data_IF_559136697118
#
_entry.id   IF_559136697118
#
_cell.length_a   1.000
_cell.length_b   1.000
_cell.length_c   1.000
_cell.angle_alpha   90.00
_cell.angle_beta   90.00
_cell.angle_gamma   90.00
#
_symmetry.space_group_name_H-M   'P 1'
#
loop_
_entity.id
_entity.type
_entity.pdbx_description
1 polymer ?
#
# COMPACT_ATOMS: atom_id res chain seq x y z
N UNK A 1 -16.64 13.17 -2.12
CA UNK A 1 -18.09 12.72 -2.66
C UNK A 1 -17.54 11.48 -3.12
N UNK A 2 -16.38 10.85 -3.70
CA UNK A 2 -15.74 9.19 -4.72
C UNK A 2 -15.30 8.90 -2.66
N UNK A 3 -15.25 9.24 -2.10
CA UNK A 3 -14.78 8.66 -0.61
C UNK A 3 -15.95 8.24 0.14
N UNK A 4 -17.28 8.91 0.20
CA UNK A 4 -18.30 8.82 0.55
C UNK A 4 -18.96 7.93 0.38
N UNK A 5 -19.31 7.26 -1.28
CA UNK A 5 -19.69 6.84 -2.28
C UNK A 5 -19.02 5.20 -2.00
N UNK A 6 -17.60 5.05 -1.83
CA UNK A 6 -17.25 3.66 -1.62
C UNK A 6 -17.42 3.30 -0.38
N UNK A 7 -17.60 4.31 0.64
CA UNK A 7 -18.03 3.91 2.29
C UNK A 7 -19.20 3.36 2.45
N UNK A 8 -20.62 3.89 1.29
CA UNK A 8 -21.96 3.72 1.22
C UNK A 8 -21.81 2.91 0.79
N UNK A 9 -20.84 2.43 0.02
CA UNK A 9 -20.81 0.55 -0.23
C UNK A 9 -20.45 -0.37 0.13
N UNK A 10 -19.92 0.47 1.00
CA UNK A 10 -19.21 -0.98 2.03
C UNK A 10 -19.41 -1.61 3.50
N UNK A 11 -19.70 -2.57 3.79
CA UNK A 11 -18.74 -3.80 3.02
C UNK A 11 -19.53 -4.47 1.91
N UNK A 12 -21.03 -4.01 1.45
CA UNK A 12 -21.75 -5.37 0.88
C UNK A 12 -21.78 -5.07 -0.58
N UNK A 13 -22.10 -3.50 -0.87
CA UNK A 13 -21.66 -3.73 -2.75
C UNK A 13 -20.10 -3.35 -3.10
N UNK A 14 -19.52 -3.27 -2.22
CA UNK A 14 -18.05 -2.72 -2.43
C UNK A 14 -17.39 -3.96 -3.73
N UNK A 15 -16.89 -3.59 -4.09
CA UNK A 15 -16.24 -4.15 -5.62
C UNK A 15 -14.68 -4.36 -5.52
N UNK A 16 -13.81 -5.18 -5.10
CA UNK A 16 -12.63 -5.14 -5.38
C UNK A 16 -11.91 -5.86 -6.61
N UNK A 17 -10.65 -5.81 -7.12
CA UNK A 17 -9.68 -6.57 -7.54
C UNK A 17 -9.48 -7.70 -7.42
N UNK A 18 -8.21 -7.91 -7.08
CA UNK A 18 -7.01 -9.31 -6.72
C UNK A 18 -7.72 -10.22 -4.95
N UNK A 19 -7.93 -9.31 -4.22
CA UNK A 19 -7.92 -9.23 -2.87
C UNK A 19 -8.74 -8.63 -1.84
N UNK A 20 -9.46 -8.88 -0.89
CA UNK A 20 -10.18 -7.98 -0.20
C UNK A 20 -9.24 -6.86 0.60
N UNK A 21 -8.54 -7.21 1.72
CA UNK A 21 -7.70 -6.80 2.32
C UNK A 21 -6.68 -5.62 1.74
N UNK A 22 -5.86 -5.90 0.61
CA UNK A 22 -5.50 -4.85 -0.79
C UNK A 22 -6.21 -3.78 -0.60
N UNK A 23 -7.39 -3.87 -0.83
CA UNK A 23 -8.87 -3.15 -0.92
C UNK A 23 -8.38 -2.27 0.37
N UNK A 24 -8.94 -2.86 1.37
CA UNK A 24 -9.12 -2.13 2.68
C UNK A 24 -7.88 -1.48 2.62
N UNK A 25 -6.57 -1.90 2.63
CA UNK A 25 -5.17 -1.22 2.84
C UNK A 25 -5.07 0.42 2.29
N UNK A 26 -5.84 0.32 1.12
CA UNK A 26 -5.62 1.34 0.08
C UNK A 26 -6.56 2.18 0.57
N UNK A 27 -7.79 2.01 1.57
CA UNK A 27 -8.32 3.16 1.74
C UNK A 27 -8.15 3.66 2.98
N UNK A 28 -6.73 3.27 3.78
CA UNK A 28 -6.93 3.70 5.01
C UNK A 28 -6.12 4.87 4.80
N UNK A 29 -5.11 5.39 3.93
CA UNK A 29 -4.89 6.42 3.44
C UNK A 29 -5.64 7.96 3.07
N UNK A 30 -6.29 7.48 1.91
CA UNK A 30 -7.36 8.79 1.96
C UNK A 30 -8.28 9.01 2.92
N UNK A 31 -8.66 8.30 4.02
CA UNK A 31 -9.36 8.20 5.34
C UNK A 31 -8.77 9.03 5.74
N UNK A 32 -7.27 8.69 6.63
CA UNK A 32 -6.57 9.46 7.39
C UNK A 32 -6.46 10.77 7.01
N UNK A 33 -6.12 11.07 5.79
CA UNK A 33 -5.98 12.41 5.09
C UNK A 33 -7.50 13.34 5.05
N UNK A 34 -8.53 12.23 5.21
CA UNK A 34 -10.22 12.97 5.07
C UNK A 34 -10.20 13.40 6.91
N UNK A 35 -10.19 12.61 7.28
CA UNK A 35 -10.12 12.97 9.23
C UNK A 35 -8.73 14.29 9.29
N UNK A 36 -7.54 14.19 9.05
CA UNK A 36 -6.66 15.21 9.20
C UNK A 36 -7.24 16.86 8.04
N UNK A 37 -8.36 16.54 6.95
CA UNK A 37 -8.81 17.98 6.44
C UNK A 37 -10.14 18.46 7.27
N UNK A 38 -11.12 17.06 7.51
CA UNK A 38 -12.15 17.09 8.05
C UNK A 38 -12.22 16.24 9.45
N UNK A 39 -11.97 16.85 10.39
CA UNK A 39 -12.27 16.17 11.70
C UNK A 39 -14.03 15.81 11.85
N UNK A 40 -14.30 14.78 11.51
CA UNK A 40 -16.08 14.43 11.88
C UNK A 40 -16.20 13.27 12.40
N UNK A 41 -16.63 13.03 13.50
CA UNK A 41 -17.35 11.44 13.95
C UNK A 41 -17.20 10.60 12.75
N UNK A 42 -18.26 11.17 11.79
CA UNK A 42 -18.86 10.33 10.40
C UNK A 42 -16.75 9.87 9.47
N UNK A 43 -16.58 10.93 9.62
CA UNK A 43 -14.72 10.12 8.68
C UNK A 43 -14.16 9.22 9.45
N UNK A 44 -14.24 9.80 10.89
CA UNK A 44 -13.27 8.54 12.76
C UNK A 44 -14.28 7.53 12.40
N UNK A 45 -15.23 7.51 12.15
CA UNK A 45 -15.83 5.97 12.01
C UNK A 45 -15.66 5.36 10.98
N UNK A 46 -15.69 5.79 9.62
CA UNK A 46 -15.09 5.35 8.28
C UNK A 46 -13.25 4.66 8.22
N UNK A 47 -12.76 5.54 9.29
CA UNK A 47 -11.32 5.05 9.13
C UNK A 47 -11.22 4.10 10.05
N UNK A 48 -11.76 4.16 11.17
CA UNK A 48 -12.21 2.97 12.09
C UNK A 48 -12.69 1.24 11.68
N UNK A 49 -13.97 1.64 11.02
CA UNK A 49 -14.18 -0.03 10.45
C UNK A 49 -12.82 -0.36 9.20
N UNK A 50 -12.60 0.73 8.23
CA UNK A 50 -12.10 -0.20 7.06
C UNK A 50 -10.64 -0.64 8.17
N UNK A 51 -10.02 -0.08 8.92
CA UNK A 51 -9.17 -0.25 10.02
C UNK A 51 -9.18 -1.50 10.45
N UNK A 52 -10.51 -1.59 11.36
CA UNK A 52 -11.05 -2.78 12.34
C UNK A 52 -10.58 -4.01 11.32
N UNK A 53 -11.48 -3.90 10.00
CA UNK A 53 -11.92 -5.43 9.55
C UNK A 53 -10.27 -5.66 8.65
N UNK A 54 -9.34 -4.71 8.62
CA UNK A 54 -8.31 -5.04 7.75
C UNK A 54 -8.13 -5.54 9.12
N UNK A 55 -7.35 -4.98 10.34
CA UNK A 55 -6.80 -5.80 11.38
C UNK A 55 -6.91 -7.16 12.34
N UNK A 56 -8.33 -7.04 12.15
CA UNK A 56 -9.05 -8.30 12.17
C UNK A 56 -7.82 -9.80 12.02
N UNK A 57 -7.81 -9.99 11.30
CA UNK A 57 -6.63 -10.70 10.24
C UNK A 57 -4.94 -10.23 10.78
N UNK A 58 -4.81 -9.51 11.65
CA UNK A 58 -3.34 -8.75 11.64
C UNK A 58 -2.75 -10.12 12.43
N UNK A 59 -1.92 -11.16 11.96
CA UNK A 59 -1.30 -12.16 12.60
C UNK A 59 -0.21 -11.37 13.61
N UNK A 60 -0.14 -12.70 14.99
CA UNK A 60 0.58 -11.84 16.27
C UNK A 60 2.36 -11.53 15.38
N UNK A 61 2.80 -12.32 14.57
CA UNK A 61 4.10 -11.54 14.24
C UNK A 61 3.77 -10.01 12.80
N UNK A 62 2.73 -10.08 13.18
CA UNK A 62 2.60 -8.41 12.61
C UNK A 62 2.02 -8.55 11.13
N UNK A 63 2.18 -9.64 10.06
CA UNK A 63 1.48 -9.90 9.05
C UNK A 63 0.28 -9.94 8.86
N UNK A 64 -0.03 -9.36 7.52
CA UNK A 64 -2.00 -9.14 7.49
C UNK A 64 -1.56 -10.19 5.98
N UNK A 65 -2.43 -10.95 6.24
CA UNK A 65 -2.62 -12.05 5.05
C UNK A 65 -3.69 -11.71 4.20
N UNK A 66 -3.21 -11.72 2.94
CA UNK A 66 -4.17 -11.76 1.92
C UNK A 66 -5.65 -12.51 2.07
N UNK A 67 -6.88 -11.63 1.56
CA UNK A 67 -8.12 -12.75 1.84
C UNK A 67 -8.82 -11.95 0.09
N UNK A 68 -9.20 -13.29 0.17
CA UNK A 68 -10.45 -13.39 -1.42
C UNK A 68 -11.82 -13.29 -0.53
N UNK A 69 -12.90 -12.10 -1.41
CA UNK A 69 -13.75 -12.09 -0.95
C UNK A 69 -14.85 -12.89 -1.44
N UNK A 70 -16.08 -12.81 -1.40
CA UNK A 70 -17.17 -13.39 -1.85
C UNK A 70 -16.83 -13.99 -3.37
N UNK A 71 -17.04 -15.08 -3.86
CA UNK A 71 -17.42 -15.65 -5.39
C UNK A 71 -18.10 -14.50 -6.17
N UNK A 72 -17.58 -14.17 -7.40
CA UNK A 72 -18.33 -13.41 -8.29
C UNK A 72 -18.22 -11.66 -7.74
N UNK A 73 -17.72 -11.31 -6.61
CA UNK A 73 -17.28 -10.02 -6.13
C UNK A 73 -16.14 -9.24 -6.45
N UNK A 74 -14.78 -10.31 -6.65
CA UNK A 74 -13.63 -10.30 -7.36
C UNK A 74 -13.28 -10.01 -8.33
N UNK A 75 -13.10 -9.24 -8.89
CA UNK A 75 -12.35 -8.48 -9.88
C UNK A 75 -12.17 -9.83 -11.11
N UNK A 76 -10.27 -10.99 -10.22
CA UNK A 76 -9.77 -11.75 -11.32
C UNK A 76 -9.89 -13.19 -10.26
N UNK A 77 -10.41 -13.81 -11.42
CA UNK A 77 -10.43 -14.59 -10.77
C UNK A 77 -8.77 -15.67 -10.67
N UNK A 78 -8.16 -16.95 -9.97
CA UNK A 78 -7.59 -17.41 -10.17
C UNK A 78 -7.00 -18.46 -11.67
N UNK A 79 -5.95 -17.70 -12.43
CA UNK A 79 -5.70 -18.88 -13.73
C UNK A 79 -6.52 -20.27 -14.08
N UNK A 80 -6.86 -20.52 -14.89
CA UNK A 80 -7.87 -21.67 -15.11
C UNK A 80 -6.81 -22.73 -15.51
N UNK A 81 -5.32 -22.23 -16.15
CA UNK A 81 -4.31 -23.59 -16.40
C UNK A 81 -3.33 -22.70 -15.94
N UNK A 82 -2.11 -23.98 -16.55
CA UNK A 82 -0.68 -22.97 -16.88
C UNK A 82 -0.08 -22.22 -17.92
N UNK A 83 -1.33 -22.25 -18.70
CA UNK A 83 -0.76 -21.28 -20.01
C UNK A 83 -1.68 -20.33 -19.85
N UNK A 84 -2.58 -20.36 -18.54
CA UNK A 84 -3.54 -18.97 -18.42
C UNK A 84 -2.36 -18.06 -17.28
N UNK A 85 -1.33 -18.50 -17.08
CA UNK A 85 -0.34 -17.64 -16.17
C UNK A 85 0.40 -16.23 -17.01
N UNK A 86 0.42 -14.93 -16.38
CA UNK A 86 0.15 -14.07 -17.31
C UNK A 86 -0.39 -13.17 -17.78
N UNK A 87 -1.17 -13.54 -18.34
CA UNK A 87 -2.30 -13.57 -19.55
C UNK A 87 -3.35 -12.33 -18.93
N UNK A 88 -3.29 -12.94 -17.95
CA UNK A 88 -4.13 -11.79 -16.79
C UNK A 88 -3.58 -11.32 -15.02
N UNK A 89 -4.71 -10.56 -14.38
CA UNK A 89 -3.64 -10.41 -13.06
C UNK A 89 -5.04 -11.33 -12.53
N UNK A 90 -3.97 -12.20 -11.61
CA UNK A 90 -4.72 -12.88 -10.95
C UNK A 90 -4.32 -12.32 -8.77
N UNK A 91 -5.10 -13.22 -8.12
CA UNK A 91 -4.97 -12.83 -6.44
C UNK A 91 -3.72 -13.60 -6.06
N UNK A 92 -3.11 -12.72 -5.43
CA UNK A 92 -1.52 -13.67 -4.91
C UNK A 92 -2.28 -14.99 -4.10
N UNK A 93 -3.76 -15.11 -3.55
CA UNK A 93 -3.91 -16.36 -2.81
C UNK A 93 -4.81 -17.06 -3.91
N UNK A 94 -5.02 -18.85 -3.46
CA UNK A 94 -5.95 -19.46 -4.48
C UNK A 94 -6.99 -19.46 -3.33
N UNK A 95 -6.59 -19.42 -1.72
CA UNK A 95 -7.23 -19.87 -0.91
C UNK A 95 -6.99 -18.84 0.35
N UNK A 96 -8.43 -18.83 1.01
CA UNK A 96 -8.57 -18.02 2.78
C UNK A 96 -7.42 -18.79 3.80
N UNK A 97 -6.63 -19.97 3.28
CA UNK A 97 -6.42 -20.69 4.21
C UNK A 97 -4.78 -19.87 4.16
N UNK A 98 -4.09 -20.18 2.98
CA UNK A 98 -3.21 -19.13 2.66
C UNK A 98 -2.51 -18.61 3.49
N UNK A 99 -1.36 -18.67 4.35
CA UNK A 99 -1.00 -17.64 5.03
C UNK A 99 0.00 -16.69 4.52
N UNK A 100 -0.44 -16.12 3.19
CA UNK A 100 0.16 -14.99 2.49
C UNK A 100 -0.20 -13.86 2.75
N UNK A 101 1.31 -13.04 2.96
CA UNK A 101 1.33 -11.31 3.14
C UNK A 101 1.61 -10.91 1.67
N UNK A 102 0.46 -9.72 0.85
CA UNK A 102 1.24 -9.10 -0.40
C UNK A 102 2.10 -7.55 0.29
N UNK A 103 3.27 -8.05 -0.07
CA UNK A 103 4.31 -7.01 0.25
C UNK A 103 3.98 -6.05 -0.68
N UNK A 104 3.65 -6.00 -1.74
CA UNK A 104 3.65 -4.72 -2.82
C UNK A 104 2.12 -4.48 -2.79
N UNK A 105 1.22 -4.71 -2.14
CA UNK A 105 0.10 -4.04 -2.16
C UNK A 105 -0.59 -4.20 -1.17
N UNK A 106 -1.16 -4.97 -0.37
CA UNK A 106 -1.54 -5.28 1.13
C UNK A 106 -1.28 -4.22 2.17
N UNK A 107 0.31 -5.20 2.87
CA UNK A 107 1.70 -4.24 3.61
C UNK A 107 2.04 -2.90 3.31
N UNK A 108 2.01 -2.92 2.50
CA UNK A 108 2.63 -1.70 1.64
C UNK A 108 1.43 0.09 2.13
N UNK A 109 0.74 -0.14 1.65
CA UNK A 109 -0.70 0.84 1.42
C UNK A 109 -1.10 0.56 3.53
N UNK A 110 -1.26 -0.51 3.83
CA UNK A 110 -1.31 -0.66 4.87
C UNK A 110 -0.33 -0.17 5.89
N UNK A 111 1.17 0.30 5.84
CA UNK A 111 1.82 0.60 6.67
C UNK A 111 1.73 2.19 6.50
N UNK A 112 2.03 2.79 5.00
CA UNK A 112 1.81 3.99 5.15
C UNK A 112 0.42 4.20 5.52
N UNK A 113 -0.61 4.19 5.34
CA UNK A 113 -2.11 4.28 6.27
C UNK A 113 -2.51 4.32 7.89
N UNK A 114 -1.96 3.14 7.99
CA UNK A 114 -1.84 3.33 9.36
C UNK A 114 -0.66 4.64 9.61
N UNK A 115 0.01 4.50 9.32
CA UNK A 115 0.98 5.67 9.85
C UNK A 115 0.26 7.13 9.92
N UNK A 116 -0.03 7.38 9.00
CA UNK A 116 -1.19 8.42 8.65
C UNK A 116 -2.54 8.79 9.44
N UNK A 117 -2.89 7.32 10.09
CA UNK A 117 -4.08 6.92 10.42
C UNK A 117 -3.64 7.71 12.18
N UNK A 118 -2.45 6.84 12.54
CA UNK A 118 -1.88 7.58 13.86
C UNK A 118 -2.24 9.05 14.00
N UNK A 119 -0.94 9.12 12.68
CA UNK A 119 -0.67 10.84 13.12
C UNK A 119 -1.60 11.96 13.31
N UNK A 120 -3.02 11.19 12.52
CA UNK A 120 -4.09 11.99 12.12
C UNK A 120 -5.61 12.16 13.63
N UNK A 121 -5.43 10.78 14.32
CA UNK A 121 -6.39 11.11 14.67
C UNK A 121 -5.48 11.13 16.25
N UNK A 122 -4.03 10.43 16.83
CA UNK A 122 -3.23 10.01 17.91
C UNK A 122 -3.92 9.12 18.55
N UNK A 123 -4.83 7.78 17.75
CA UNK A 123 -4.90 6.96 18.59
C UNK A 123 -3.94 6.07 18.43
N UNK A 124 -3.76 5.34 19.73
CA UNK A 124 -2.75 3.73 19.84
C UNK A 124 -2.90 2.78 19.00
N UNK A 125 -4.56 3.07 18.92
CA UNK A 125 -4.60 1.85 18.19
C UNK A 125 -3.99 1.35 16.55
N UNK A 126 -3.85 2.77 15.53
CA UNK A 126 -3.48 2.29 14.78
C UNK A 126 -1.86 2.78 14.73
N UNK A 127 -1.44 2.61 16.02
CA UNK A 127 0.66 2.92 16.19
C UNK A 127 0.65 1.85 16.47
N UNK A 128 -0.05 1.19 17.40
CA UNK A 128 0.36 -0.10 17.59
C UNK A 128 0.52 -1.18 16.52
N UNK A 129 -0.52 -1.30 15.92
CA UNK A 129 -0.83 -2.23 14.64
C UNK A 129 0.16 -1.76 13.55
N UNK A 130 0.67 -0.62 13.06
CA UNK A 130 1.92 -0.04 12.87
C UNK A 130 2.76 -0.72 13.54
N UNK A 131 2.97 -0.68 14.25
CA UNK A 131 4.73 -1.15 15.02
C UNK A 131 4.66 -2.46 14.78
N UNK A 132 3.80 -3.13 15.06
CA UNK A 132 3.57 -4.81 14.75
C UNK A 132 3.97 -4.92 13.02
N UNK A 133 3.69 -4.60 12.40
CA UNK A 133 4.22 -4.42 10.71
C UNK A 133 5.04 -3.88 10.30
N UNK A 134 6.14 -3.15 11.29
CA UNK A 134 7.15 -2.28 10.83
C UNK A 134 8.18 -3.76 11.38
N UNK A 135 7.97 -4.47 12.87
CA UNK A 135 8.82 -5.25 13.11
C UNK A 135 8.27 -6.49 12.10
N UNK A 136 7.42 -6.68 11.36
CA UNK A 136 7.43 -7.65 10.86
C UNK A 136 8.18 -7.48 9.64
N UNK A 137 8.13 -6.60 8.90
CA UNK A 137 8.51 -5.43 7.29
C UNK A 137 10.49 -5.87 7.76
N UNK A 138 10.68 -5.03 8.95
CA UNK A 138 11.86 -5.53 9.16
C UNK A 138 13.04 -7.15 9.41
N UNK A 139 11.55 -7.86 9.47
CA UNK A 139 12.08 -9.01 10.08
C UNK A 139 12.38 -10.33 8.70
N UNK A 140 11.47 -9.82 7.49
CA UNK A 140 11.62 -10.26 6.32
C UNK A 140 12.52 -9.55 5.09
N UNK A 141 12.77 -8.28 6.02
CA UNK A 141 13.66 -7.83 4.62
C UNK A 141 15.17 -8.72 4.35
N UNK A 142 15.37 -8.49 3.16
CA UNK A 142 15.95 -9.62 2.06
C UNK A 142 17.54 -9.32 2.72
N UNK A 143 18.77 -10.08 3.27
CA UNK A 143 19.78 -9.97 3.28
C UNK A 143 20.64 -11.03 2.54
N UNK A 144 21.30 -10.83 1.87
CA UNK A 144 21.89 -11.24 0.58
C UNK A 144 23.50 -10.65 0.73
N UNK A 145 24.79 -11.46 1.26
CA UNK A 145 26.25 -11.30 0.65
C UNK A 145 26.68 -11.55 -0.68
N UNK A 146 26.00 -12.85 -0.91
CA UNK A 146 26.01 -13.46 -2.81
C UNK A 146 25.44 -12.62 -3.52
N UNK A 147 24.23 -12.05 -3.25
CA UNK A 147 23.14 -11.12 -4.01
C UNK A 147 23.20 -9.45 -3.66
N UNK A 148 24.27 -8.69 -3.73
CA UNK A 148 24.25 -7.23 -3.28
C UNK A 148 23.15 -6.86 -3.79
N UNK A 149 22.42 -6.53 -4.93
CA UNK A 149 21.56 -6.37 -5.60
C UNK A 149 20.21 -6.46 -4.93
N UNK A 150 19.94 -7.39 -3.84
CA UNK A 150 18.93 -7.83 -3.53
C UNK A 150 18.84 -7.51 -2.15
N UNK A 151 20.19 -7.50 -1.57
CA UNK A 151 20.02 -6.87 -0.03
C UNK A 151 19.68 -5.33 0.26
N UNK A 152 18.62 -5.77 1.27
CA UNK A 152 17.60 -4.38 1.73
C UNK A 152 16.80 -4.46 1.16
N UNK A 153 15.74 -5.06 0.22
CA UNK A 153 14.73 -4.71 -0.32
C UNK A 153 13.78 -5.88 0.14
N UNK A 154 12.81 -6.00 -0.44
CA UNK A 154 11.74 -7.14 -0.08
C UNK A 154 10.99 -7.21 -1.29
N UNK A 155 10.65 -8.91 -1.88
CA UNK A 155 9.91 -9.56 -2.36
C UNK A 155 8.53 -9.26 -2.37
N UNK A 156 7.97 -9.60 -3.32
CA UNK A 156 6.14 -9.55 -3.42
C UNK A 156 5.53 -9.78 -2.31
N UNK A 157 6.04 -11.10 -2.02
CA UNK A 157 4.92 -12.14 -1.35
C UNK A 157 5.75 -12.82 -0.05
N UNK A 158 4.75 -12.99 0.81
CA UNK A 158 5.56 -13.90 2.19
C UNK A 158 4.31 -15.20 3.03
N UNK A 159 4.93 -15.75 2.99
CA UNK A 159 4.43 -16.95 3.47
C UNK A 159 4.56 -17.16 4.84
N UNK A 160 4.03 -16.27 6.01
CA UNK A 160 4.37 -16.11 7.45
C UNK A 160 4.42 -17.66 8.61
N UNK A 161 3.46 -18.42 8.10
CA UNK A 161 3.13 -19.67 8.25
C UNK A 161 4.44 -20.38 8.04
N UNK A 162 4.84 -20.15 6.88
CA UNK A 162 6.24 -21.28 6.75
C UNK A 162 7.64 -20.60 6.71
N UNK A 163 7.33 -18.95 7.19
CA UNK A 163 8.87 -18.46 6.99
C UNK A 163 9.44 -18.25 6.12
N UNK A 164 8.74 -17.98 5.05
CA UNK A 164 9.77 -17.83 3.52
C UNK A 164 8.84 -16.89 2.71
N UNK A 165 9.74 -16.41 1.72
CA UNK A 165 9.57 -15.86 0.37
C UNK A 165 8.40 -16.93 -0.27
N UNK A 166 7.33 -16.78 -0.39
CA UNK A 166 6.49 -17.61 -1.12
C UNK A 166 5.19 -17.02 -1.10
N UNK A 167 4.12 -17.12 -2.00
CA UNK A 167 2.81 -17.28 -2.60
C UNK A 167 2.26 -18.36 -2.63
N UNK A 168 0.90 -18.66 -3.07
CA UNK A 168 0.33 -19.48 -3.66
C UNK A 168 0.82 -19.85 -5.31
N UNK A 169 0.20 -21.09 -5.95
CA UNK A 169 0.30 -20.76 -7.26
C UNK A 169 -0.59 -19.88 -8.36
N UNK A 170 -0.96 -18.93 -7.24
CA UNK A 170 -2.17 -18.18 -8.01
C UNK A 170 -1.70 -16.90 -8.99
N UNK A 171 -0.76 -16.70 -7.95
CA UNK A 171 0.46 -15.45 -8.65
C UNK A 171 1.40 -15.75 -9.33
N UNK A 172 1.82 -16.89 -10.31
CA UNK A 172 3.01 -17.18 -11.08
C UNK A 172 3.47 -16.29 -12.04
N UNK A 173 2.28 -15.05 -12.63
CA UNK A 173 2.60 -14.00 -13.79
C UNK A 173 3.55 -12.89 -13.12
N UNK A 174 3.55 -12.79 -11.86
CA UNK A 174 4.56 -11.75 -11.27
C UNK A 174 5.74 -12.43 -10.29
N UNK A 175 4.97 -13.69 -10.06
CA UNK A 175 6.24 -14.60 -9.13
C UNK A 175 6.55 -13.85 -7.52
N UNK A 176 6.41 -14.86 -6.56
CA UNK A 176 6.63 -14.70 -5.11
C UNK A 176 7.80 -13.74 -4.87
N UNK A 177 8.67 -13.67 -5.98
CA UNK A 177 10.13 -13.52 -5.60
C UNK A 177 10.48 -12.51 -6.65
N UNK A 178 9.39 -12.06 -7.28
CA UNK A 178 10.13 -10.68 -7.90
C UNK A 178 10.49 -9.47 -6.95
N UNK A 179 11.14 -8.67 -7.26
CA UNK A 179 11.82 -7.60 -6.85
C UNK A 179 10.79 -6.50 -7.90
N UNK A 180 9.71 -6.08 -6.70
CA UNK A 180 8.91 -5.06 -7.95
C UNK A 180 9.69 -3.41 -7.26
N UNK A 181 10.16 -3.49 -8.34
CA UNK A 181 10.84 -1.87 -8.28
C UNK A 181 9.87 -0.88 -8.19
N UNK A 182 9.93 0.29 -7.29
CA UNK A 182 9.18 1.24 -7.30
C UNK A 182 7.94 1.55 -6.48
N UNK A 183 7.74 0.11 -6.19
CA UNK A 183 6.12 -0.26 -5.54
C UNK A 183 6.23 -0.51 -3.53
N UNK A 184 6.81 -1.63 -3.78
CA UNK A 184 6.97 -2.66 -2.49
C UNK A 184 8.27 -1.67 -2.20
N UNK A 185 9.32 -1.39 -2.64
CA UNK A 185 10.56 -0.81 -1.77
C UNK A 185 10.08 0.72 -1.63
N UNK A 186 9.46 1.50 -2.68
CA UNK A 186 9.73 2.84 -2.29
C UNK A 186 8.75 3.31 -1.42
N UNK A 187 7.68 2.76 -0.75
CA UNK A 187 6.27 2.61 0.23
C UNK A 187 7.24 2.37 1.26
N UNK A 188 7.58 0.98 1.75
CA UNK A 188 8.10 0.96 2.50
C UNK A 188 9.28 1.80 3.50
N UNK A 189 10.58 1.64 2.90
CA UNK A 189 11.33 2.97 3.15
C UNK A 189 10.88 4.10 3.35
N UNK A 190 10.16 4.75 2.93
CA UNK A 190 9.71 5.97 2.75
C UNK A 190 8.78 6.11 4.04
N UNK A 191 7.73 4.77 4.38
CA UNK A 191 7.61 5.14 5.76
C UNK A 191 8.29 4.18 6.95
N UNK A 192 8.86 3.68 6.63
CA UNK A 192 9.95 3.45 7.84
C UNK A 192 11.25 5.15 8.12
N UNK A 193 11.13 5.21 6.86
CA UNK A 193 11.99 7.11 7.24
C UNK A 193 10.91 8.12 8.17
N UNK A 194 9.66 8.31 7.46
CA UNK A 194 8.97 9.01 8.11
C UNK A 194 8.56 8.58 9.62
N UNK A 195 8.86 7.56 9.93
CA UNK A 195 8.79 6.88 11.37
C UNK A 195 10.16 7.41 12.27
N UNK A 196 10.98 6.93 11.53
CA UNK A 196 12.40 7.50 12.20
C UNK A 196 12.63 9.29 12.16
N UNK A 197 11.80 9.88 11.21
CA UNK A 197 11.88 11.36 11.45
C UNK A 197 11.17 12.01 12.19
N UNK A 198 10.32 11.20 12.74
CA UNK A 198 8.61 11.41 14.12
C UNK A 198 7.75 11.92 13.05
N UNK A 199 7.92 12.58 11.71
CA UNK A 199 6.65 12.79 10.64
C UNK A 199 5.86 12.12 9.94
N UNK A 200 5.08 12.73 9.78
CA UNK A 200 3.93 11.85 8.49
C UNK A 200 4.01 12.56 7.58
N UNK A 201 3.62 12.05 6.15
CA UNK A 201 3.48 12.50 5.14
C UNK A 201 2.92 13.59 5.17
N UNK A 202 1.56 13.33 5.96
CA UNK A 202 0.70 14.79 5.46
C UNK A 202 1.86 16.48 5.68
N UNK A 203 2.25 16.23 7.15
CA UNK A 203 3.39 17.06 7.38
C UNK A 203 4.16 17.30 6.39
N UNK A 204 5.08 16.43 6.20
CA UNK A 204 5.85 16.97 4.87
C UNK A 204 5.48 17.78 3.52
N UNK A 205 4.29 17.20 2.85
CA UNK A 205 3.87 17.77 1.80
C UNK A 205 2.65 18.58 2.15
N UNK A 206 2.30 18.92 2.72
CA UNK A 206 1.49 20.31 3.18
C UNK A 206 2.15 21.59 3.52
N UNK A 207 3.62 21.57 4.31
CA UNK A 207 4.11 22.42 4.55
C UNK A 207 5.17 22.81 3.22
N UNK A 208 5.27 21.87 2.42
CA UNK A 208 6.03 22.36 1.19
C UNK A 208 6.27 23.14 0.65
N UNK A 209 7.31 23.96 0.11
CA UNK A 209 6.73 25.70 -0.86
C UNK A 209 7.43 24.75 -1.98
N UNK A 210 6.62 23.94 -2.82
CA UNK A 210 7.45 23.90 -4.08
C UNK A 210 7.06 24.40 -4.60
N UNK A 211 5.80 25.13 -5.10
CA UNK A 211 5.63 26.27 -5.72
C UNK A 211 6.87 27.44 -5.55
N UNK A 212 7.49 27.96 -4.69
CA UNK A 212 8.61 28.51 -4.70
C UNK A 212 9.91 28.28 -5.62
N UNK A 213 10.22 27.04 -5.63
CA UNK A 213 10.92 26.09 -6.17
C UNK A 213 10.85 25.71 -7.49
N UNK A 214 9.30 25.55 -8.03
CA UNK A 214 8.96 24.82 -9.38
C UNK A 214 9.97 25.48 -10.42
N UNK A 215 9.71 26.57 -10.45
CA UNK A 215 10.56 27.16 -11.59
C UNK A 215 12.40 26.99 -11.93
N UNK A 216 12.90 26.53 -10.43
CA UNK A 216 14.21 26.22 -10.56
C UNK A 216 14.17 24.85 -10.75
N UNK A 217 13.50 23.77 -9.79
CA UNK A 217 13.59 22.19 -10.23
C UNK A 217 13.05 21.81 -11.37
N UNK A 218 11.92 22.43 -11.97
CA UNK A 218 11.76 22.26 -13.42
C UNK A 218 12.78 22.65 -14.88
N UNK A 219 14.11 23.39 -14.87
CA UNK A 219 15.08 23.40 -15.20
C UNK A 219 16.00 22.07 -15.25
N UNK A 220 16.11 22.06 -13.85
CA UNK A 220 17.01 20.79 -13.55
C UNK A 220 16.25 19.07 -13.83
N UNK A 221 14.98 19.15 -13.40
CA UNK A 221 14.58 17.89 -13.86
C UNK A 221 14.10 17.72 -15.14
N UNK A 222 13.43 18.68 -15.50
CA UNK A 222 12.77 18.60 -17.21
C UNK A 222 14.11 19.01 -18.35
N UNK A 223 14.44 18.05 -19.03
CA UNK A 223 15.07 18.30 -20.42
C UNK A 223 15.00 19.37 -21.48
N UNK A 224 15.60 20.21 -21.86
CA UNK A 224 14.93 21.67 -22.60
C UNK A 224 14.06 21.14 -23.52
N UNK A 225 14.34 19.42 -24.41
CA UNK A 225 13.88 19.30 -25.14
C UNK A 225 12.37 18.76 -24.96
N UNK A 226 12.03 18.83 -23.70
CA UNK A 226 10.90 18.45 -23.35
C UNK A 226 10.29 19.36 -23.06
N UNK A 227 11.01 20.65 -22.39
CA UNK A 227 10.09 22.04 -21.81
C UNK A 227 10.24 22.73 -23.46
N UNK A 228 10.67 22.60 -24.65
CA UNK A 228 10.23 23.20 -25.51
C UNK A 228 9.15 22.39 -26.24
N UNK A 229 8.21 21.18 -25.86
CA UNK A 229 7.70 20.14 -26.68
C UNK A 229 6.49 20.45 -26.44
N UNK A 230 5.87 20.91 -24.91
CA UNK A 230 5.14 21.11 -24.40
C UNK A 230 3.93 22.59 -24.97
N UNK A 231 3.14 22.13 -25.96
CA UNK A 231 2.18 23.01 -26.34
C UNK A 231 1.07 23.64 -24.93
N UNK A 232 1.34 25.23 -25.35
CA UNK A 232 0.86 26.06 -24.25
C UNK A 232 1.53 25.72 -22.74
N UNK A 233 2.23 26.59 -22.58
CA UNK A 233 3.23 27.31 -20.96
C UNK A 233 2.05 27.38 -20.54
N UNK A 234 1.41 26.74 -19.52
CA UNK A 234 0.72 27.20 -18.54
C UNK A 234 1.12 29.08 -17.90
N UNK A 235 0.13 29.60 -18.27
CA UNK A 235 0.32 30.86 -17.74
C UNK A 235 0.80 30.94 -16.65
N UNK A 236 2.04 31.58 -16.25
CA UNK A 236 2.41 32.04 -14.81
C UNK A 236 1.47 32.53 -14.23
N UNK A 237 0.99 32.07 -12.98
CA UNK A 237 0.24 32.23 -12.00
C UNK A 237 0.59 33.56 -11.60
N UNK A 238 0.14 34.56 -11.59
CA UNK A 238 0.46 35.95 -11.05
C UNK A 238 -0.37 35.96 -10.05
#
# INVERSE_FOLDING_TARGET
KAIGMTMEAYPDKWVWTNGIQQERAKMLLPLAWLVKIEDTSVHRRWLKTIATDLLAKQDKCGAIPEEIGEAGKGGFPPPASNEAYGTSETPLIQSNKDKASDLLYTLNFAFIGLHEAAAATGEKFYGEAENKLAEFLCRVQIRSENHPELDGGWFRAFDFNRWEYWASNGDAGWGAWSIETGWTQSWITATLALRQMGKSFWEITHDSKIEEHFSDLQKVMLPEIIINKIPGRLPAFN
#
